data_IF_354673998579
#
_entry.id   IF_354673998579
#
_cell.length_a   1.000
_cell.length_b   1.000
_cell.length_c   1.000
_cell.angle_alpha   90.00
_cell.angle_beta   90.00
_cell.angle_gamma   90.00
#
_symmetry.space_group_name_H-M   'P 1'
#
loop_
_entity.id
_entity.type
_entity.pdbx_description
1 polymer ?
#
# COMPACT_ATOMS: atom_id res chain seq x y z
N UNK A 1 15.36 -20.82 11.14
CA UNK A 1 14.90 -20.03 12.43
C UNK A 1 14.17 -18.55 11.27
N UNK A 2 13.75 -18.66 10.30
CA UNK A 2 13.10 -17.62 9.89
C UNK A 2 10.95 -17.74 9.64
N UNK A 3 10.92 -18.85 11.00
CA UNK A 3 9.57 -19.51 10.99
C UNK A 3 8.65 -18.55 11.13
N UNK A 4 8.81 -16.97 11.50
CA UNK A 4 7.97 -15.77 11.97
C UNK A 4 7.86 -14.85 11.03
N UNK A 5 8.65 -14.81 10.26
CA UNK A 5 8.82 -13.22 9.06
C UNK A 5 7.50 -12.84 8.65
N UNK A 6 6.95 -14.40 8.18
CA UNK A 6 5.69 -13.85 7.50
C UNK A 6 4.42 -13.25 8.19
N UNK A 7 4.27 -13.62 9.58
CA UNK A 7 3.78 -12.84 10.41
C UNK A 7 3.97 -11.19 10.91
N UNK A 8 5.21 -11.20 10.81
CA UNK A 8 6.09 -9.45 10.68
C UNK A 8 4.85 -8.81 9.24
N UNK A 9 5.89 -9.28 7.98
CA UNK A 9 5.46 -9.12 6.87
C UNK A 9 4.38 -8.92 6.92
N UNK A 10 3.19 -9.37 7.12
CA UNK A 10 1.45 -9.46 7.07
C UNK A 10 0.90 -8.35 8.13
N UNK A 11 1.67 -7.96 8.94
CA UNK A 11 1.39 -6.69 9.47
C UNK A 11 2.15 -5.77 9.36
N UNK A 12 3.04 -5.13 8.87
CA UNK A 12 3.73 -4.07 7.99
C UNK A 12 2.58 -4.09 7.06
N UNK A 13 2.22 -4.96 6.11
CA UNK A 13 1.16 -4.26 5.09
C UNK A 13 -0.24 -3.88 5.62
N UNK A 14 -0.39 -4.13 6.64
CA UNK A 14 -1.34 -3.71 7.31
C UNK A 14 -0.78 -2.19 8.10
N UNK A 15 -0.07 -2.07 8.62
CA UNK A 15 0.65 0.00 8.67
C UNK A 15 0.53 0.34 7.40
N UNK A 16 1.64 -0.02 6.50
CA UNK A 16 0.98 0.74 5.45
C UNK A 16 0.25 1.55 4.72
N UNK A 17 -1.17 0.52 4.98
CA UNK A 17 -2.39 1.70 4.70
C UNK A 17 -2.52 2.05 5.68
N UNK A 18 -2.30 2.12 6.81
CA UNK A 18 -2.53 3.20 8.03
C UNK A 18 -1.27 4.40 7.44
N UNK A 19 -0.37 4.03 7.34
CA UNK A 19 0.20 5.09 7.57
C UNK A 19 0.32 6.27 6.14
N UNK A 20 -0.25 5.80 4.88
CA UNK A 20 -0.68 5.93 3.54
C UNK A 20 -2.22 6.83 4.44
N UNK A 21 -2.87 6.84 4.72
CA UNK A 21 -3.84 7.41 5.33
C UNK A 21 -3.88 8.69 6.06
N UNK A 22 -2.58 8.41 7.31
CA UNK A 22 -1.99 9.32 8.28
C UNK A 22 -1.20 10.59 7.40
N UNK A 23 -0.30 9.84 6.46
CA UNK A 23 0.10 11.02 4.88
C UNK A 23 -0.64 12.05 4.51
N UNK A 24 -1.57 11.54 3.81
CA UNK A 24 -2.76 12.13 3.12
C UNK A 24 -3.63 13.06 4.09
N UNK A 25 -3.83 12.66 5.25
CA UNK A 25 -3.98 13.22 6.56
C UNK A 25 -3.40 14.83 6.57
N UNK A 26 -2.27 14.25 6.88
CA UNK A 26 -1.51 14.99 6.53
C UNK A 26 -0.74 16.49 6.10
N UNK A 27 -0.92 15.85 4.83
CA UNK A 27 -0.89 17.03 3.30
C UNK A 27 -2.04 17.69 3.53
N UNK A 28 -3.51 16.90 3.89
CA UNK A 28 -4.19 18.04 3.71
C UNK A 28 -4.36 19.00 5.22
N UNK A 29 -3.74 18.90 6.20
CA UNK A 29 -3.82 19.55 7.47
C UNK A 29 -2.64 20.67 7.33
N UNK A 30 -1.87 20.26 6.50
CA UNK A 30 -1.05 21.37 6.31
C UNK A 30 -1.56 21.86 5.08
N UNK A 31 -1.98 21.53 3.79
CA UNK A 31 -2.92 22.62 3.22
C UNK A 31 -3.98 23.64 3.33
N UNK A 32 -4.47 23.27 5.13
CA UNK A 32 -5.60 24.10 5.97
C UNK A 32 -4.86 24.59 6.80
N UNK A 33 -3.76 25.54 6.56
CA UNK A 33 -3.04 25.91 7.68
C UNK A 33 -2.73 25.86 9.11
N UNK A 34 -3.19 24.21 9.22
CA UNK A 34 -2.94 23.48 10.84
C UNK A 34 -1.48 22.81 10.70
N UNK A 35 -0.12 22.72 9.99
CA UNK A 35 0.81 22.27 10.24
C UNK A 35 1.20 22.36 11.46
N UNK A 36 1.17 23.63 12.20
CA UNK A 36 1.90 23.74 13.70
C UNK A 36 1.26 22.54 14.54
N UNK A 37 0.08 22.57 14.20
CA UNK A 37 -0.61 21.33 15.15
C UNK A 37 -0.36 20.29 15.23
N UNK A 38 -0.40 19.79 13.66
CA UNK A 38 0.45 18.26 12.98
C UNK A 38 1.78 17.74 13.10
N UNK A 39 2.57 19.04 13.32
CA UNK A 39 4.68 19.34 13.73
C UNK A 39 4.45 18.52 14.93
N UNK A 40 3.53 18.74 16.09
CA UNK A 40 3.61 18.55 17.43
C UNK A 40 3.30 17.38 17.80
N UNK A 41 1.89 16.54 16.51
CA UNK A 41 1.47 15.56 16.95
C UNK A 41 2.31 14.52 16.46
N UNK A 42 2.99 14.67 15.41
CA UNK A 42 4.05 14.07 14.79
C UNK A 42 5.67 13.49 16.06
N UNK A 43 5.87 14.65 16.16
CA UNK A 43 7.19 14.84 17.38
C UNK A 43 6.28 13.42 18.48
N UNK A 44 5.27 14.19 19.13
CA UNK A 44 4.79 13.32 20.41
C UNK A 44 4.85 11.75 19.95
N UNK A 45 4.25 11.70 18.31
CA UNK A 45 3.72 10.32 17.97
C UNK A 45 5.09 9.26 18.64
N UNK A 46 5.76 10.18 17.67
CA UNK A 46 7.70 10.05 17.69
C UNK A 46 7.85 9.41 19.03
N UNK A 47 8.10 10.08 19.87
CA UNK A 47 8.34 9.85 21.40
C UNK A 47 7.28 8.78 21.74
N UNK A 48 6.55 8.64 22.00
CA UNK A 48 5.47 7.02 21.62
C UNK A 48 5.82 6.30 21.37
N UNK A 49 6.49 6.14 20.06
CA UNK A 49 6.63 4.93 19.79
C UNK A 49 7.66 4.32 19.89
N UNK A 50 8.97 5.34 20.44
CA UNK A 50 9.87 4.82 20.47
C UNK A 50 10.00 4.28 22.19
N UNK A 51 9.28 4.78 22.86
CA UNK A 51 8.48 4.46 24.20
C UNK A 51 7.74 2.90 23.94
N UNK A 52 6.80 2.17 23.51
CA UNK A 52 6.23 1.63 23.07
C UNK A 52 7.06 0.68 22.49
N UNK A 53 8.31 0.70 21.47
CA UNK A 53 9.08 -0.43 20.81
C UNK A 53 10.32 -0.66 22.69
N UNK A 54 10.52 0.14 23.79
CA UNK A 54 10.86 -0.48 24.55
C UNK A 54 10.45 -1.20 25.53
N UNK A 55 8.91 -1.05 25.57
CA UNK A 55 7.99 -1.74 26.27
C UNK A 55 7.51 -3.26 25.55
N UNK A 56 7.15 -3.24 24.23
CA UNK A 56 6.41 -4.19 23.51
C UNK A 56 7.69 -5.07 23.15
N UNK A 57 8.59 -5.13 22.57
CA UNK A 57 9.83 -5.59 22.46
C UNK A 57 10.10 -6.47 23.49
N UNK A 58 10.64 -6.27 24.42
CA UNK A 58 10.76 -7.17 25.85
C UNK A 58 9.73 -8.03 26.15
N UNK A 59 8.44 -7.44 26.17
CA UNK A 59 7.08 -7.97 26.51
C UNK A 59 6.59 -9.71 25.09
N UNK A 60 7.05 -9.09 24.52
CA UNK A 60 6.29 -10.16 23.09
C UNK A 60 8.02 -11.13 23.16
N UNK A 61 9.35 -10.50 23.62
CA UNK A 61 9.96 -11.91 24.00
C UNK A 61 9.57 -12.73 25.02
N UNK A 62 9.36 -12.27 26.19
CA UNK A 62 8.49 -12.86 27.08
C UNK A 62 7.39 -13.95 26.94
N UNK A 63 6.76 -13.01 26.22
CA UNK A 63 5.21 -14.31 26.28
C UNK A 63 5.43 -14.91 24.41
N UNK A 64 6.18 -14.69 23.64
CA UNK A 64 5.82 -15.24 22.58
C UNK A 64 7.18 -15.89 21.82
N UNK A 65 7.87 -15.83 22.51
CA UNK A 65 9.46 -15.76 22.14
C UNK A 65 9.66 -15.23 21.10
N UNK A 66 9.37 -14.35 21.03
CA UNK A 66 9.65 -13.45 19.27
C UNK A 66 9.29 -11.74 19.71
N UNK A 67 10.18 -11.18 20.30
CA UNK A 67 10.36 -9.74 20.28
C UNK A 67 9.90 -9.06 19.07
N UNK A 68 10.39 -9.39 17.56
CA UNK A 68 10.44 -8.90 16.37
C UNK A 68 8.68 -8.43 16.52
N UNK A 69 7.69 -9.50 17.04
CA UNK A 69 6.47 -8.93 16.62
C UNK A 69 6.24 -7.37 17.11
N UNK A 70 6.74 -7.34 18.17
CA UNK A 70 6.40 -6.05 19.37
C UNK A 70 6.73 -4.62 18.25
N UNK A 71 7.71 -4.63 16.99
CA UNK A 71 7.46 -3.25 16.20
C UNK A 71 6.53 -2.82 15.54
N UNK A 72 6.16 -3.90 14.72
CA UNK A 72 4.95 -3.93 14.30
C UNK A 72 3.70 -3.42 14.40
N UNK A 73 3.29 -4.01 16.33
CA UNK A 73 2.45 -4.12 16.80
C UNK A 73 2.55 -2.23 17.27
N UNK A 74 3.80 -1.69 18.20
CA UNK A 74 3.92 -0.44 18.49
C UNK A 74 3.66 0.39 17.39
N UNK A 75 3.70 0.34 16.13
CA UNK A 75 3.90 0.96 14.62
C UNK A 75 2.46 1.03 14.49
N UNK A 76 1.17 -0.28 14.28
CA UNK A 76 0.37 -0.27 14.51
C UNK A 76 -0.53 1.00 15.66
N UNK A 77 -0.11 0.75 16.40
CA UNK A 77 -0.72 1.54 17.55
C UNK A 77 -0.42 2.81 17.57
N UNK A 78 0.58 3.40 16.86
CA UNK A 78 1.17 4.56 17.22
C UNK A 78 0.45 5.44 15.18
N UNK A 79 0.39 4.50 14.72
CA UNK A 79 -0.31 4.97 13.21
C UNK A 79 -1.81 4.94 13.52
N UNK A 80 -2.34 4.29 13.95
CA UNK A 80 -3.97 4.23 14.36
C UNK A 80 -4.06 5.64 15.11
N UNK A 81 -3.54 5.77 16.27
CA UNK A 81 -3.67 7.40 16.88
C UNK A 81 -3.49 8.45 15.92
N UNK A 82 -2.34 8.25 15.69
CA UNK A 82 -2.54 9.29 14.14
C UNK A 82 -3.44 9.66 14.09
N UNK A 83 -3.68 9.01 12.96
CA UNK A 83 -4.58 8.82 12.25
C UNK A 83 -5.96 9.57 12.82
N UNK A 84 -6.04 8.71 13.86
CA UNK A 84 -7.66 9.06 14.89
C UNK A 84 -7.53 10.65 15.00
N UNK A 85 -6.46 11.30 16.19
CA UNK A 85 -6.13 12.77 16.01
C UNK A 85 -6.33 13.10 14.62
N UNK A 86 -5.67 13.05 13.57
CA UNK A 86 -5.63 13.67 12.40
C UNK A 86 -6.97 13.67 11.85
N UNK A 87 -7.94 12.58 11.82
CA UNK A 87 -9.51 12.78 11.70
C UNK A 87 -9.76 13.27 12.21
N UNK A 88 -9.82 13.90 13.84
CA UNK A 88 -10.19 14.65 14.27
C UNK A 88 -10.42 15.86 14.48
N UNK A 89 -8.65 16.59 13.72
CA UNK A 89 -8.39 17.29 13.53
C UNK A 89 -8.91 18.32 12.13
N UNK A 90 -9.53 17.60 11.53
CA UNK A 90 -9.78 17.87 10.02
C UNK A 90 -10.94 18.60 10.19
N UNK A 91 -11.14 19.72 9.46
CA UNK A 91 -11.84 20.95 9.52
C UNK A 91 -13.31 20.31 9.34
N UNK A 92 -14.23 20.88 10.33
CA UNK A 92 -15.79 20.23 9.78
C UNK A 92 -16.32 20.44 8.57
N UNK A 93 -16.81 19.59 8.16
CA UNK A 93 -17.36 19.38 6.61
C UNK A 93 -16.36 18.68 5.45
N UNK A 94 -14.72 18.71 5.62
CA UNK A 94 -14.33 17.87 4.91
C UNK A 94 -14.81 16.57 4.88
N UNK A 95 -15.32 15.74 5.49
CA UNK A 95 -15.81 14.42 5.78
C UNK A 95 -17.13 14.36 4.86
N UNK A 96 -17.45 14.23 4.09
CA UNK A 96 -18.49 14.07 2.87
C UNK A 96 -19.39 12.35 3.49
N UNK A 97 -20.57 12.57 3.85
CA UNK A 97 -20.79 11.03 3.49
C UNK A 97 -20.51 10.91 2.51
N UNK A 98 -20.71 10.52 1.48
CA UNK A 98 -20.31 10.89 -0.30
C UNK A 98 -19.31 10.00 0.03
N UNK A 99 -18.24 11.05 0.40
CA UNK A 99 -16.84 10.30 0.67
C UNK A 99 -16.98 9.20 1.47
N UNK A 100 -17.52 9.01 2.62
CA UNK A 100 -17.33 7.58 3.41
C UNK A 100 -18.13 6.28 2.33
N UNK A 101 -19.12 6.84 2.08
CA UNK A 101 -19.66 5.40 1.16
C UNK A 101 -18.60 5.01 0.16
N UNK A 102 -17.62 6.17 -0.53
CA UNK A 102 -16.96 5.87 -1.58
C UNK A 102 -15.74 4.93 -0.90
N UNK A 103 -15.04 5.41 0.26
CA UNK A 103 -14.32 4.92 1.13
C UNK A 103 -14.10 3.36 1.65
N UNK A 104 -15.85 3.17 2.02
CA UNK A 104 -16.67 1.79 2.41
C UNK A 104 -16.58 0.84 0.91
N UNK A 105 -16.80 1.53 -0.23
CA UNK A 105 -16.90 0.57 -1.80
C UNK A 105 -15.25 0.15 -2.01
N UNK A 106 -14.41 1.13 -1.55
CA UNK A 106 -12.92 0.95 -1.70
C UNK A 106 -12.26 -0.24 -0.77
N UNK A 107 -13.10 -0.32 0.14
CA UNK A 107 -12.87 -1.60 1.23
C UNK A 107 -12.67 -2.61 0.65
N UNK A 108 -14.44 -2.78 0.59
CA UNK A 108 -15.43 -3.56 -0.30
C UNK A 108 -14.48 -4.16 -1.45
N UNK A 109 -14.00 -3.42 -2.57
CA UNK A 109 -13.25 -3.96 -3.88
C UNK A 109 -12.00 -4.22 -3.22
N UNK A 110 -11.04 -3.85 -2.30
CA UNK A 110 -10.18 -4.74 -1.94
C UNK A 110 -10.42 -5.71 -0.95
N UNK A 111 -11.64 -6.04 0.04
CA UNK A 111 -11.97 -7.25 0.32
C UNK A 111 -11.66 -8.46 -0.67
N UNK A 112 -13.19 -7.54 -1.69
CA UNK A 112 -12.82 -8.52 -2.95
C UNK A 112 -11.83 -9.55 -3.28
N UNK A 113 -11.16 -8.18 -3.46
CA UNK A 113 -9.68 -8.79 -4.33
C UNK A 113 -9.35 -10.15 -3.70
N UNK A 114 -9.23 -9.71 -2.23
CA UNK A 114 -7.90 -10.87 -1.42
C UNK A 114 -8.96 -12.20 -1.46
N UNK A 115 -10.57 -12.08 -1.15
CA UNK A 115 -10.97 -13.43 -1.19
C UNK A 115 -11.23 -13.69 -3.03
N UNK A 116 -10.28 -13.45 -3.89
CA UNK A 116 -10.89 -13.91 -5.15
C UNK A 116 -9.01 -14.45 -4.80
N UNK A 117 -8.30 -13.41 -4.96
CA UNK A 117 -6.72 -14.19 -4.67
C UNK A 117 -6.58 -15.67 -3.82
N UNK A 118 -7.26 -15.28 -2.78
CA UNK A 118 -7.17 -16.46 -1.79
C UNK A 118 -6.93 -17.93 -2.88
N UNK A 119 -8.00 -18.62 -3.29
CA UNK A 119 -7.85 -19.75 -3.94
C UNK A 119 -7.14 -19.78 -4.64
N UNK A 120 -6.52 -19.05 -5.61
CA UNK A 120 -5.49 -19.09 -6.29
C UNK A 120 -4.50 -19.00 -5.77
N UNK A 121 -3.62 -18.63 -4.78
CA UNK A 121 -2.96 -18.62 -3.44
C UNK A 121 -2.94 -19.96 -3.53
N UNK A 122 -3.99 -20.79 -2.81
CA UNK A 122 -3.98 -22.13 -2.64
C UNK A 122 -3.49 -23.13 -3.36
N UNK A 123 -4.13 -23.07 -4.75
CA UNK A 123 -3.64 -23.72 -5.94
C UNK A 123 -2.39 -23.94 -6.00
N UNK A 124 -2.36 -22.74 -5.74
CA UNK A 124 -0.46 -22.13 -6.69
C UNK A 124 0.41 -22.99 -5.73
N UNK A 125 0.02 -22.84 -4.23
CA UNK A 125 1.01 -23.54 -3.39
C UNK A 125 0.76 -25.16 -3.54
N UNK A 126 -0.02 -25.67 -4.06
CA UNK A 126 -0.48 -27.20 -4.36
C UNK A 126 0.51 -27.64 -5.26
N UNK A 127 0.60 -26.51 -6.79
CA UNK A 127 1.31 -26.65 -7.67
C UNK A 127 2.84 -26.49 -7.81
N UNK A 128 3.15 -25.81 -6.81
CA UNK A 128 4.23 -25.53 -6.39
C UNK A 128 5.29 -26.47 -5.87
N UNK A 129 4.81 -27.36 -5.03
CA UNK A 129 5.15 -28.37 -4.51
C UNK A 129 5.23 -29.67 -5.56
N UNK A 130 4.39 -29.84 -6.25
CA UNK A 130 4.21 -30.97 -7.31
C UNK A 130 5.70 -30.54 -8.37
N UNK A 131 6.11 -29.15 -8.18
CA UNK A 131 6.56 -28.85 -9.38
C UNK A 131 8.39 -28.50 -9.07
N UNK A 132 8.83 -28.76 -7.78
CA UNK A 132 10.09 -28.70 -7.13
C UNK A 132 10.66 -29.90 -7.21
N UNK A 133 11.16 -30.20 -9.13
CA UNK A 133 12.15 -31.39 -8.95
C UNK A 133 13.84 -30.74 -8.78
N UNK A 134 14.09 -31.78 -8.12
CA UNK A 134 15.81 -30.92 -7.85
C UNK A 134 16.56 -31.20 -9.09
N UNK A 135 16.90 -29.85 -9.53
CA UNK A 135 18.43 -29.58 -10.19
C UNK A 135 18.10 -29.00 -11.33
N UNK A 136 16.73 -28.40 -11.73
CA UNK A 136 16.63 -27.02 -13.06
C UNK A 136 16.78 -25.94 -12.62
N UNK A 137 16.64 -24.91 -13.54
CA UNK A 137 16.99 -23.17 -13.72
C UNK A 137 15.77 -22.86 -13.22
N UNK A 138 15.36 -23.00 -12.08
CA UNK A 138 14.00 -22.44 -11.82
C UNK A 138 13.67 -21.04 -11.20
N UNK A 139 14.83 -20.37 -11.11
CA UNK A 139 14.79 -18.95 -11.27
C UNK A 139 13.48 -18.15 -12.05
N UNK A 140 13.72 -18.36 -13.16
CA UNK A 140 12.50 -17.92 -14.05
C UNK A 140 11.39 -18.28 -13.60
N UNK A 141 10.96 -19.42 -13.51
CA UNK A 141 9.92 -20.01 -13.06
C UNK A 141 8.87 -19.48 -11.56
N UNK A 142 10.16 -19.10 -10.39
CA UNK A 142 10.43 -18.49 -9.40
C UNK A 142 9.41 -16.71 -9.34
N UNK A 143 9.75 -16.60 -10.12
CA UNK A 143 10.14 -15.16 -10.74
C UNK A 143 8.38 -15.14 -11.49
N UNK A 144 7.86 -15.71 -12.44
CA UNK A 144 6.79 -15.63 -13.17
C UNK A 144 5.52 -16.28 -11.83
N UNK A 145 6.21 -16.80 -10.99
CA UNK A 145 4.86 -17.54 -9.46
C UNK A 145 4.88 -16.54 -8.66
N UNK A 146 5.51 -15.50 -8.76
CA UNK A 146 5.35 -14.29 -7.45
C UNK A 146 4.63 -13.42 -8.63
N UNK A 147 4.64 -13.22 -9.56
CA UNK A 147 3.50 -12.16 -11.07
C UNK A 147 2.47 -12.57 -10.75
N UNK A 148 2.10 -14.16 -10.66
CA UNK A 148 0.94 -14.10 -11.29
C UNK A 148 -0.77 -14.29 -10.35
N UNK A 149 -0.27 -14.28 -8.91
CA UNK A 149 -1.09 -13.79 -7.84
C UNK A 149 -1.16 -12.62 -7.38
N UNK A 150 -0.29 -11.93 -7.91
CA UNK A 150 0.04 -10.27 -7.81
C UNK A 150 -0.97 -9.49 -9.27
N UNK A 151 -0.54 -10.27 -10.64
CA UNK A 151 -1.55 -10.02 -11.41
C UNK A 151 -3.04 -9.74 -11.54
N UNK A 152 -3.29 -11.48 -10.90
CA UNK A 152 -4.56 -11.52 -10.21
C UNK A 152 -5.28 -10.92 -9.45
N UNK A 153 -4.87 -10.58 -8.51
CA UNK A 153 -4.89 -9.55 -7.64
C UNK A 153 -5.05 -8.40 -8.02
N UNK A 154 -4.37 -7.70 -8.97
CA UNK A 154 -4.86 -6.37 -10.06
C UNK A 154 -5.84 -6.45 -10.65
N UNK A 155 -5.56 -7.33 -11.48
CA UNK A 155 -7.06 -7.30 -12.15
C UNK A 155 -8.22 -7.24 -11.30
N UNK A 156 -8.04 -8.25 -10.46
CA UNK A 156 -9.64 -8.40 -10.00
C UNK A 156 -9.83 -7.06 -9.35
N UNK A 157 -9.05 -6.58 -8.43
CA UNK A 157 -9.51 -5.49 -8.18
C UNK A 157 -9.47 -4.24 -8.97
N UNK A 158 -8.78 -4.13 -10.32
CA UNK A 158 -9.25 -2.72 -11.80
C UNK A 158 -10.88 -3.31 -11.97
N UNK A 159 -10.81 -4.79 -11.61
CA UNK A 159 -12.31 -5.03 -12.11
C UNK A 159 -13.33 -4.36 -11.10
N UNK A 160 -13.65 -4.57 -9.88
CA UNK A 160 -14.14 -4.22 -9.06
C UNK A 160 -14.11 -2.68 -8.54
N UNK A 161 -12.91 -2.49 -9.06
CA UNK A 161 -12.63 -0.76 -9.07
C UNK A 161 -14.08 -0.32 -10.28
N UNK A 162 -13.62 -0.92 -11.34
CA UNK A 162 -14.55 -0.33 -12.39
C UNK A 162 -16.19 -0.81 -12.10
N UNK A 163 -16.26 -2.47 -11.60
CA UNK A 163 -17.83 -2.48 -11.58
C UNK A 163 -18.58 -1.63 -10.84
N UNK A 164 -17.93 -1.33 -9.45
CA UNK A 164 -18.44 0.04 -8.24
C UNK A 164 -18.59 1.34 -8.85
N UNK A 165 -17.86 1.60 -9.85
CA UNK A 165 -17.57 2.97 -10.16
C UNK A 165 -17.17 4.06 -9.66
N UNK A 166 -16.22 3.27 -8.75
CA UNK A 166 -15.48 4.27 -8.38
C UNK A 166 -14.41 5.65 -8.61
N UNK A 167 -14.28 5.47 -9.88
CA UNK A 167 -13.53 6.30 -10.64
C UNK A 167 -14.60 7.36 -11.15
N UNK A 168 -14.85 8.45 -10.78
CA UNK A 168 -15.76 9.28 -11.56
C UNK A 168 -15.65 9.44 -12.75
N UNK A 169 -16.37 9.74 -13.89
CA UNK A 169 -16.29 10.03 -15.22
C UNK A 169 -15.31 11.06 -15.84
N UNK A 170 -15.21 11.91 -15.14
CA UNK A 170 -14.51 13.31 -15.09
C UNK A 170 -12.98 12.62 -15.12
N UNK A 171 -12.73 12.14 -14.38
CA UNK A 171 -10.94 11.21 -14.00
C UNK A 171 -11.23 10.56 -15.09
N UNK A 172 -12.17 9.77 -15.47
CA UNK A 172 -11.74 8.63 -16.34
C UNK A 172 -10.92 9.39 -17.59
N UNK A 173 -12.04 10.71 -18.14
CA UNK A 173 -11.45 11.51 -19.13
C UNK A 173 -10.18 12.01 -19.28
N UNK A 174 -9.74 12.72 -17.80
CA UNK A 174 -8.89 13.65 -17.72
C UNK A 174 -7.38 12.17 -18.13
N UNK A 175 -7.55 11.22 -17.24
CA UNK A 175 -6.65 9.96 -17.42
C UNK A 175 -6.54 9.40 -18.74
N UNK A 176 -7.58 9.66 -19.65
CA UNK A 176 -7.37 9.13 -20.95
C UNK A 176 -6.82 10.48 -21.50
N UNK A 177 -7.16 11.60 -21.43
CA UNK A 177 -6.18 12.55 -22.38
C UNK A 177 -4.89 13.30 -21.60
N UNK A 178 -4.57 12.78 -20.58
CA UNK A 178 -3.07 12.79 -19.79
C UNK A 178 -1.97 11.64 -20.11
N UNK A 179 -2.87 10.49 -20.80
CA UNK A 179 -1.98 9.24 -21.02
C UNK A 179 -0.92 9.36 -22.19
N UNK A 180 -1.73 9.80 -23.57
CA UNK A 180 -0.81 10.19 -24.90
C UNK A 180 0.55 10.98 -24.38
N UNK A 181 0.00 11.88 -23.55
CA UNK A 181 1.14 13.31 -22.98
C UNK A 181 2.21 12.27 -22.51
N UNK A 182 2.43 12.00 -21.59
CA UNK A 182 3.09 11.15 -20.67
C UNK A 182 4.08 10.00 -21.38
N UNK A 183 3.22 9.10 -22.64
CA UNK A 183 3.78 8.15 -22.92
C UNK A 183 5.11 8.68 -24.25
N UNK A 184 4.82 9.85 -24.86
CA UNK A 184 5.28 10.79 -25.32
C UNK A 184 6.38 11.38 -24.89
N UNK A 185 6.36 11.34 -23.30
CA UNK A 185 7.63 12.01 -22.77
C UNK A 185 8.98 10.38 -22.44
N UNK A 186 8.46 9.37 -22.52
CA UNK A 186 9.02 8.44 -22.31
C UNK A 186 9.76 7.67 -23.91
N UNK A 187 9.05 7.83 -24.88
CA UNK A 187 9.79 7.45 -26.17
C UNK A 187 11.00 8.30 -26.33
N UNK A 188 12.04 7.49 -26.55
CA UNK A 188 13.30 8.11 -27.36
C UNK A 188 13.14 9.09 -28.26
N UNK A 189 13.67 10.41 -27.99
CA UNK A 189 13.34 11.54 -29.22
C UNK A 189 14.53 11.24 -30.16
N UNK A 190 13.66 11.30 -31.63
CA UNK A 190 14.48 10.84 -33.23
C UNK A 190 15.75 11.25 -33.08
N UNK A 191 17.02 10.76 -33.21
CA UNK A 191 18.18 11.15 -32.93
C UNK A 191 18.02 12.33 -34.53
N UNK A 192 18.50 13.75 -34.21
CA UNK A 192 18.40 14.51 -35.04
C UNK A 192 19.02 14.33 -35.92
N UNK A 193 18.74 14.13 -37.11
CA UNK A 193 19.42 14.01 -38.14
C UNK A 193 20.55 15.13 -38.19
N UNK A 194 21.92 14.43 -38.31
CA UNK A 194 23.00 15.83 -38.18
C UNK A 194 22.83 16.31 -39.76
N UNK A 195 22.44 17.96 -40.41
CA UNK A 195 22.52 17.92 -41.15
C UNK A 195 23.86 18.14 -42.10
N UNK A 196 24.01 17.90 -42.84
CA UNK A 196 25.22 17.20 -43.76
C UNK A 196 26.43 18.82 -44.16
N UNK A 197 26.01 20.24 -44.37
CA UNK A 197 25.71 21.62 -44.16
C UNK A 197 26.59 22.13 -43.17
N UNK A 198 26.96 21.48 -42.19
CA UNK A 198 27.46 21.91 -41.12
C UNK A 198 28.52 21.06 -40.54
N UNK A 199 29.35 20.30 -41.48
CA UNK A 199 30.68 19.78 -42.09
C UNK A 199 30.94 20.01 -43.49
#
# INVERSE_FOLDING_TARGET
>A
EFFNTGAILSMMGFVLTLMYLTVLIGKFLISADRQSVWTKLMAVATVVTFGLDLILIPFFERQLGNGAVGGPVAYIITETGMLSVGLWLLPKGSLNRSMLWRSLRTVAAGALMVAAVWPVRNWYMAFVEQAVIPGQNLTLLWQALIILPVLVGAVTYLFFVYLFKLIPEEDWRLAVELMPARIKRFLPKPKMAVNPKWL
#
